data_IF_788827349682
#
_entry.id   IF_788827349682
#
_cell.length_a   1.000
_cell.length_b   1.000
_cell.length_c   1.000
_cell.angle_alpha   90.00
_cell.angle_beta   90.00
_cell.angle_gamma   90.00
#
_symmetry.space_group_name_H-M   'P 1'
#
loop_
_entity.id
_entity.type
_entity.pdbx_description
1 polymer ?
#
# COMPACT_ATOMS: atom_id res chain seq x y z
N UNK A 1 74.30 32.65 5.91
CA UNK A 1 73.13 33.40 6.04
C UNK A 1 71.92 32.86 5.52
N UNK A 2 70.83 32.38 6.68
CA UNK A 2 69.59 33.22 6.87
C UNK A 2 68.42 32.52 6.01
N UNK A 3 67.41 32.53 6.11
CA UNK A 3 66.71 32.79 7.87
C UNK A 3 65.71 32.15 7.55
N UNK A 4 64.77 31.58 8.89
CA UNK A 4 63.30 31.95 9.15
C UNK A 4 62.13 31.37 8.22
N UNK A 5 61.46 30.23 8.78
CA UNK A 5 60.67 29.99 9.86
C UNK A 5 59.04 29.93 8.68
N UNK A 6 58.91 28.84 8.79
CA UNK A 6 57.60 28.47 8.66
C UNK A 6 57.17 27.04 9.13
N UNK A 7 56.43 27.31 10.37
CA UNK A 7 55.15 26.27 9.89
C UNK A 7 54.15 27.57 11.43
N UNK A 8 53.29 28.16 10.71
CA UNK A 8 52.14 28.61 11.53
C UNK A 8 50.93 27.71 12.45
N UNK A 9 50.92 27.74 13.61
CA UNK A 9 49.38 27.43 14.01
C UNK A 9 48.85 25.78 14.06
N UNK A 10 49.52 25.50 15.21
CA UNK A 10 48.40 24.17 15.44
C UNK A 10 48.75 24.47 17.61
N UNK A 11 48.04 25.61 17.82
CA UNK A 11 47.95 26.09 18.98
C UNK A 11 47.17 25.07 20.07
N UNK A 12 47.61 23.61 20.96
CA UNK A 12 46.91 22.71 21.23
C UNK A 12 45.93 23.08 22.62
N UNK A 13 45.05 23.82 22.18
CA UNK A 13 44.06 24.06 23.67
C UNK A 13 44.10 22.66 23.89
N UNK A 14 44.57 22.27 25.06
CA UNK A 14 44.21 21.61 26.33
C UNK A 14 43.31 22.36 26.93
N UNK A 15 42.41 22.28 26.55
CA UNK A 15 41.12 22.29 28.38
C UNK A 15 41.83 21.58 29.31
N UNK A 16 43.27 21.88 29.90
CA UNK A 16 43.13 21.73 31.29
C UNK A 16 42.10 22.46 32.01
N UNK A 17 40.95 21.87 32.40
CA UNK A 17 39.96 22.66 33.79
C UNK A 17 41.29 22.86 34.45
N UNK A 18 41.35 24.47 35.01
CA UNK A 18 42.51 25.05 36.19
C UNK A 18 41.89 24.33 37.54
N UNK A 19 42.46 23.21 38.08
CA UNK A 19 42.35 22.63 39.16
C UNK A 19 42.71 23.22 39.89
N UNK A 20 41.84 23.83 41.10
CA UNK A 20 41.99 24.89 42.31
C UNK A 20 42.68 23.95 43.35
N UNK A 21 43.51 22.72 43.37
CA UNK A 21 44.26 21.99 44.07
C UNK A 21 45.56 22.51 43.79
N UNK A 22 45.94 23.48 42.94
CA UNK A 22 47.20 23.94 42.56
C UNK A 22 47.83 25.21 43.53
N UNK A 23 46.49 25.91 44.00
CA UNK A 23 46.98 26.49 44.81
C UNK A 23 47.59 26.59 46.29
N UNK A 24 46.42 25.12 46.66
CA UNK A 24 47.19 24.78 48.32
C UNK A 24 48.35 24.08 48.39
N UNK A 25 49.12 23.98 47.17
CA UNK A 25 50.43 22.96 47.07
C UNK A 25 51.18 24.41 47.32
N UNK A 26 51.35 25.41 46.15
CA UNK A 26 51.55 26.71 46.34
C UNK A 26 51.90 27.25 47.94
N UNK A 27 50.71 27.43 49.19
CA UNK A 27 50.70 28.08 50.17
C UNK A 27 51.31 26.98 50.76
N UNK A 28 51.40 25.73 50.91
CA UNK A 28 52.23 25.01 51.47
C UNK A 28 53.80 24.65 51.11
N UNK A 29 53.89 24.80 49.88
CA UNK A 29 55.11 25.00 50.01
C UNK A 29 56.13 26.56 50.37
N UNK A 30 54.91 27.45 50.30
CA UNK A 30 55.88 28.62 50.55
C UNK A 30 55.49 28.81 52.19
N UNK A 31 55.00 27.96 53.44
CA UNK A 31 55.01 27.92 54.76
C UNK A 31 56.20 27.01 54.84
N UNK A 32 56.68 25.95 54.25
CA UNK A 32 57.38 25.64 54.80
C UNK A 32 59.11 25.87 54.73
N UNK A 33 59.09 27.06 52.71
CA UNK A 33 60.20 27.49 52.93
C UNK A 33 60.69 28.67 53.65
N UNK A 34 59.76 29.52 55.04
CA UNK A 34 60.20 29.98 55.15
C UNK A 34 60.35 29.76 56.51
N UNK A 35 59.98 28.87 57.19
CA UNK A 35 60.34 27.83 58.30
C UNK A 35 62.25 27.71 58.46
N UNK A 36 62.30 27.00 57.00
CA UNK A 36 63.99 26.58 57.14
C UNK A 36 64.93 27.45 57.18
N UNK A 37 64.79 29.04 56.85
CA UNK A 37 65.75 29.91 55.96
C UNK A 37 66.45 31.36 56.68
N UNK A 38 66.06 30.56 58.24
CA UNK A 38 67.01 31.93 59.07
C UNK A 38 67.10 31.27 60.40
N UNK A 39 68.49 31.28 60.67
CA UNK A 39 69.34 31.84 61.37
C UNK A 39 70.24 31.35 61.77
N UNK A 40 71.24 31.63 60.95
CA UNK A 40 72.56 31.98 61.09
C UNK A 40 73.28 32.77 62.09
N UNK A 41 73.07 32.87 63.36
CA UNK A 41 74.74 33.28 64.13
C UNK A 41 73.76 34.19 65.55
N UNK A 42 74.35 34.08 66.91
CA UNK A 42 74.84 34.80 67.85
C UNK A 42 74.77 33.68 68.91
N UNK A 43 76.02 34.25 69.64
CA UNK A 43 76.27 33.35 70.97
C UNK A 43 75.88 34.08 72.05
N UNK A 44 74.67 33.68 72.73
CA UNK A 44 74.80 34.55 73.90
C UNK A 44 73.56 34.11 74.23
N UNK A 45 73.29 33.27 74.83
CA UNK A 45 72.21 33.61 76.45
C UNK A 45 71.59 31.67 76.52
N UNK A 46 72.69 31.03 77.83
CA UNK A 46 72.56 29.86 77.56
C UNK A 46 71.33 30.01 78.95
N UNK A 47 70.31 30.00 79.37
CA UNK A 47 69.52 30.09 80.21
C UNK A 47 68.40 30.40 79.94
N UNK A 48 67.62 30.32 78.88
CA UNK A 48 66.33 30.57 78.61
C UNK A 48 65.56 29.57 77.63
N UNK A 49 66.67 28.60 77.25
CA UNK A 49 66.13 27.34 76.46
C UNK A 49 65.38 26.17 77.05
N UNK A 50 65.58 26.56 78.43
CA UNK A 50 64.73 24.72 78.89
C UNK A 50 63.42 24.94 79.27
N UNK A 51 62.72 26.17 79.61
CA UNK A 51 61.81 26.37 80.20
C UNK A 51 60.88 26.83 78.32
N UNK A 52 61.39 27.09 77.30
CA UNK A 52 61.58 27.22 75.79
C UNK A 52 61.32 25.20 75.28
N UNK A 53 62.43 24.59 75.81
CA UNK A 53 62.26 23.57 75.07
C UNK A 53 60.89 22.51 75.93
N UNK A 54 60.66 22.82 77.00
CA UNK A 54 60.00 21.86 77.71
C UNK A 54 58.12 22.54 77.46
N UNK A 55 58.21 23.51 76.97
CA UNK A 55 56.96 24.00 76.45
C UNK A 55 57.04 23.57 75.26
N UNK A 56 57.69 23.72 74.30
CA UNK A 56 57.81 23.39 72.89
C UNK A 56 57.38 21.53 72.81
N UNK A 57 57.72 20.92 73.83
CA UNK A 57 57.93 19.26 73.44
C UNK A 57 56.90 19.00 73.91
N UNK A 58 55.92 19.65 75.12
CA UNK A 58 54.45 19.63 75.54
C UNK A 58 53.96 19.50 74.64
N UNK A 59 53.85 20.84 73.73
CA UNK A 59 53.39 20.76 72.56
C UNK A 59 53.42 20.46 71.41
N UNK A 60 54.45 19.88 71.35
CA UNK A 60 54.47 18.54 70.36
C UNK A 60 54.28 17.47 70.45
N UNK A 61 54.40 16.71 71.40
CA UNK A 61 53.35 15.82 72.31
C UNK A 61 51.89 15.74 71.80
N UNK A 62 51.14 17.31 72.08
CA UNK A 62 49.94 17.73 72.07
C UNK A 62 49.79 17.41 70.29
N UNK A 63 50.44 17.90 69.38
CA UNK A 63 50.18 18.26 68.33
C UNK A 63 50.34 16.35 67.58
N UNK A 64 51.05 16.11 68.26
CA UNK A 64 51.01 14.50 67.04
C UNK A 64 50.10 13.62 67.66
N UNK A 65 49.91 13.67 69.00
CA UNK A 65 48.48 13.13 69.67
C UNK A 65 47.00 13.55 68.54
N UNK A 66 47.34 14.54 68.86
CA UNK A 66 45.89 15.49 68.02
C UNK A 66 45.63 15.04 66.38
N UNK A 67 46.78 14.58 66.11
CA UNK A 67 47.22 14.47 64.55
C UNK A 67 47.13 12.95 64.34
N UNK A 68 47.28 12.17 65.04
CA UNK A 68 46.92 10.72 65.05
C UNK A 68 45.43 10.39 65.28
N UNK A 69 44.60 11.41 66.15
CA UNK A 69 43.09 11.12 66.19
C UNK A 69 42.50 11.45 65.08
N UNK A 70 43.11 12.59 64.39
CA UNK A 70 42.44 13.07 63.38
C UNK A 70 42.78 12.61 62.31
N UNK A 71 43.97 11.57 61.96
CA UNK A 71 44.23 10.46 60.79
C UNK A 71 43.34 9.78 60.70
N UNK A 72 42.84 8.86 62.17
CA UNK A 72 41.94 7.87 62.56
C UNK A 72 40.60 8.64 61.97
N UNK A 73 40.01 9.48 62.65
CA UNK A 73 38.97 9.98 62.51
C UNK A 73 38.90 10.18 61.01
N UNK A 74 39.64 10.66 60.41
CA UNK A 74 39.41 11.40 58.70
C UNK A 74 39.52 10.03 57.86
N UNK A 75 40.52 8.94 58.45
CA UNK A 75 40.45 7.43 57.69
C UNK A 75 38.85 6.94 57.87
N UNK A 76 38.18 6.96 59.25
CA UNK A 76 36.89 6.44 59.59
C UNK A 76 35.84 7.33 58.63
N UNK A 77 35.91 8.44 58.40
CA UNK A 77 35.23 9.03 57.59
C UNK A 77 35.52 8.81 56.11
N UNK A 78 36.32 8.64 55.79
CA UNK A 78 36.82 8.77 54.02
C UNK A 78 36.05 7.28 54.20
N UNK A 79 36.37 6.39 55.03
CA UNK A 79 35.97 4.71 54.64
C UNK A 79 34.04 4.84 54.59
N UNK A 80 33.71 5.90 55.78
CA UNK A 80 31.71 5.73 55.39
C UNK A 80 31.58 6.68 54.56
N UNK A 81 32.06 7.57 53.63
CA UNK A 81 31.68 8.45 52.41
C UNK A 81 31.86 7.53 51.50
N UNK A 82 33.19 6.62 51.48
CA UNK A 82 33.24 5.93 50.12
C UNK A 82 32.31 4.39 50.11
N UNK A 83 31.85 4.14 51.69
CA UNK A 83 30.83 3.34 51.45
C UNK A 83 29.48 3.99 51.40
N UNK A 84 28.90 5.08 51.65
CA UNK A 84 28.04 5.72 51.13
C UNK A 84 27.57 6.66 49.84
N UNK A 85 28.60 6.72 48.93
CA UNK A 85 29.12 6.73 47.98
C UNK A 85 29.00 5.55 46.97
N UNK A 86 29.76 4.80 47.03
CA UNK A 86 29.04 3.18 46.79
C UNK A 86 28.04 2.74 46.87
N UNK A 87 27.18 3.03 47.98
CA UNK A 87 25.90 2.35 48.22
C UNK A 87 24.76 3.40 47.12
N UNK A 88 25.29 4.62 46.92
CA UNK A 88 23.98 5.74 46.44
C UNK A 88 24.65 5.46 44.68
N UNK A 89 25.73 5.41 44.46
CA UNK A 89 26.04 4.47 43.31
C UNK A 89 25.39 3.32 43.02
N UNK A 90 25.36 2.60 43.53
CA UNK A 90 24.92 1.22 43.35
C UNK A 90 23.49 1.46 43.22
N UNK A 91 22.69 2.25 44.23
CA UNK A 91 21.42 2.64 44.01
C UNK A 91 20.97 3.22 42.94
N UNK A 92 21.68 3.73 42.27
CA UNK A 92 21.05 4.40 40.82
C UNK A 92 20.75 3.86 39.89
N UNK A 93 22.61 2.69 39.77
CA UNK A 93 22.33 1.60 39.12
C UNK A 93 21.47 1.07 38.78
N UNK A 94 20.96 0.61 39.80
CA UNK A 94 20.27 -0.34 40.01
C UNK A 94 18.70 0.01 40.05
N UNK A 95 18.67 1.31 40.45
CA UNK A 95 16.91 2.49 39.71
C UNK A 95 17.09 2.06 38.28
N UNK A 96 18.14 3.18 37.58
CA UNK A 96 18.69 2.73 36.14
C UNK A 96 17.74 1.71 35.53
N UNK A 97 18.54 0.41 36.07
CA UNK A 97 18.93 -0.47 35.32
C UNK A 97 17.31 -1.16 35.40
N UNK A 98 16.48 -1.24 36.77
CA UNK A 98 14.92 -1.32 36.45
C UNK A 98 14.29 -0.53 35.72
N UNK A 99 14.54 1.11 35.10
CA UNK A 99 13.81 1.99 34.57
C UNK A 99 13.89 1.00 32.91
N UNK A 100 15.44 1.13 32.70
CA UNK A 100 15.41 0.47 31.06
C UNK A 100 14.83 -0.91 31.19
N UNK A 101 14.81 -1.81 32.25
CA UNK A 101 14.44 -3.12 31.94
C UNK A 101 12.75 -2.97 31.82
N UNK A 102 12.29 -2.00 32.52
CA UNK A 102 10.98 -1.90 32.61
C UNK A 102 10.66 -1.02 31.04
N UNK A 103 11.55 0.18 30.52
CA UNK A 103 11.43 0.45 29.25
C UNK A 103 11.33 -0.43 28.42
N UNK A 104 12.05 -1.36 28.05
CA UNK A 104 12.38 -2.73 27.55
C UNK A 104 11.05 -3.66 27.58
N UNK A 105 10.31 -3.82 28.49
CA UNK A 105 9.62 -4.75 28.62
C UNK A 105 8.36 -4.12 27.92
N UNK A 106 8.41 -2.64 28.11
CA UNK A 106 6.95 -2.16 27.49
C UNK A 106 7.44 -2.06 25.88
N UNK A 107 8.32 -1.47 25.57
CA UNK A 107 8.52 -1.83 24.17
C UNK A 107 8.53 -3.01 23.39
N UNK A 108 9.31 -3.94 23.82
CA UNK A 108 8.61 -5.32 23.42
C UNK A 108 6.92 -5.64 23.29
N UNK A 109 6.49 -5.00 24.66
CA UNK A 109 4.54 -5.24 24.37
C UNK A 109 4.39 -4.50 22.78
N UNK A 110 4.69 -3.51 22.64
CA UNK A 110 4.62 -3.09 21.36
C UNK A 110 4.52 -3.30 20.49
N UNK A 111 5.57 -3.77 20.27
CA UNK A 111 6.33 -4.31 19.24
C UNK A 111 5.12 -5.82 18.72
N UNK A 112 5.08 -6.41 19.96
CA UNK A 112 4.46 -7.56 19.68
C UNK A 112 2.98 -7.20 19.43
N UNK A 113 2.55 -6.09 19.89
CA UNK A 113 1.19 -5.72 19.68
C UNK A 113 0.98 -5.42 17.89
N UNK A 114 1.70 -4.70 17.78
CA UNK A 114 2.08 -4.24 16.59
C UNK A 114 2.05 -5.15 15.03
N UNK A 115 2.92 -6.35 15.42
CA UNK A 115 2.98 -7.45 14.79
C UNK A 115 1.80 -8.00 15.12
N UNK A 116 1.10 -8.26 15.72
CA UNK A 116 -0.38 -9.01 16.13
C UNK A 116 -1.18 -8.36 14.91
N UNK A 117 -1.21 -6.80 15.02
CA UNK A 117 -2.10 -5.95 14.35
C UNK A 117 -1.49 -5.88 13.25
N UNK A 118 -0.45 -6.06 12.39
CA UNK A 118 -0.09 -6.16 11.08
C UNK A 118 -0.60 -7.51 10.71
N UNK A 119 -0.05 -8.87 11.23
CA UNK A 119 -0.55 -10.07 10.64
C UNK A 119 -1.92 -10.01 10.35
N UNK A 120 -2.91 -9.46 11.72
CA UNK A 120 -4.19 -9.34 11.26
C UNK A 120 -4.87 -8.58 10.23
N UNK A 121 -4.41 -7.25 9.46
CA UNK A 121 -4.12 -6.37 8.86
C UNK A 121 -3.93 -7.41 7.65
N UNK A 122 -2.81 -7.77 7.40
CA UNK A 122 -2.44 -8.92 6.44
C UNK A 122 -3.27 -9.98 5.68
N UNK A 123 -4.01 -10.67 7.14
CA UNK A 123 -4.73 -11.43 7.03
C UNK A 123 -5.95 -10.94 6.47
N UNK A 124 -7.01 -9.25 6.72
CA UNK A 124 -7.73 -8.63 6.30
C UNK A 124 -7.57 -8.64 4.92
N UNK A 125 -6.15 -7.84 4.50
CA UNK A 125 -6.54 -7.38 3.23
C UNK A 125 -6.63 -8.98 2.15
N UNK A 126 -5.89 -9.99 2.49
CA UNK A 126 -5.93 -11.18 1.89
C UNK A 126 -7.33 -11.73 1.38
N UNK A 127 -7.83 -11.32 2.80
CA UNK A 127 -9.21 -11.95 2.65
C UNK A 127 -10.06 -10.95 1.41
N UNK A 128 -10.18 -9.55 1.60
CA UNK A 128 -10.25 -8.53 0.64
C UNK A 128 -10.38 -8.83 -0.42
N UNK A 129 -8.67 -9.24 -1.07
CA UNK A 129 -8.30 -9.00 -1.97
C UNK A 129 -9.08 -10.49 -2.67
N UNK A 130 -9.43 -11.32 -1.76
CA UNK A 130 -10.06 -12.59 -2.81
C UNK A 130 -11.63 -12.21 -2.68
N UNK A 131 -11.96 -11.87 -1.69
CA UNK A 131 -13.87 -11.25 -2.34
C UNK A 131 -13.28 -10.18 -3.46
N UNK A 132 -12.25 -9.51 -3.62
CA UNK A 132 -12.60 -8.61 -5.05
C UNK A 132 -12.26 -9.18 -6.32
N UNK A 133 -11.65 -10.48 -6.36
CA UNK A 133 -10.93 -11.53 -6.98
C UNK A 133 -12.57 -12.30 -7.55
N UNK A 134 -13.04 -12.80 -6.41
CA UNK A 134 -14.09 -13.66 -6.55
C UNK A 134 -15.69 -12.68 -7.20
N UNK A 135 -16.16 -11.38 -6.54
CA UNK A 135 -16.77 -10.31 -7.36
C UNK A 135 -16.82 -10.06 -8.44
N UNK A 136 -15.19 -10.22 -8.72
CA UNK A 136 -14.90 -9.65 -10.22
C UNK A 136 -15.53 -10.60 -11.23
N UNK A 137 -14.74 -12.04 -10.79
CA UNK A 137 -15.16 -12.65 -11.67
C UNK A 137 -16.86 -13.05 -11.38
N UNK A 138 -17.52 -13.06 -11.02
CA UNK A 138 -18.90 -12.97 -10.85
C UNK A 138 -19.47 -12.16 -11.86
N UNK A 139 -18.96 -10.68 -11.57
CA UNK A 139 -19.51 -9.48 -12.01
C UNK A 139 -19.44 -9.97 -14.18
N UNK A 140 -17.94 -10.13 -14.22
CA UNK A 140 -17.63 -10.20 -15.98
C UNK A 140 -18.19 -11.79 -16.19
N UNK A 141 -18.70 -12.52 -15.61
CA UNK A 141 -19.57 -13.52 -15.49
C UNK A 141 -21.17 -13.34 -16.03
N UNK A 142 -21.93 -12.08 -15.38
CA UNK A 142 -23.30 -11.81 -15.51
C UNK A 142 -23.09 -10.67 -16.56
N UNK A 143 -22.17 -10.09 -16.94
CA UNK A 143 -21.92 -8.45 -17.54
C UNK A 143 -22.13 -10.04 -19.21
N UNK A 144 -20.79 -10.92 -19.29
CA UNK A 144 -21.17 -11.34 -20.33
C UNK A 144 -22.60 -12.21 -20.77
N UNK A 145 -22.93 -12.92 -19.88
CA UNK A 145 -24.87 -13.32 -19.53
C UNK A 145 -25.55 -12.01 -19.77
N UNK A 146 -25.18 -10.86 -19.62
CA UNK A 146 -25.93 -9.85 -20.02
C UNK A 146 -25.91 -9.58 -21.58
N UNK A 147 -24.77 -9.07 -21.46
CA UNK A 147 -24.45 -9.29 -23.48
C UNK A 147 -24.65 -9.94 -24.11
N UNK A 148 -24.68 -11.39 -23.81
CA UNK A 148 -25.50 -12.47 -24.75
C UNK A 148 -27.07 -12.54 -24.56
N UNK A 149 -27.69 -12.23 -23.83
CA UNK A 149 -29.47 -11.83 -23.85
C UNK A 149 -29.66 -10.72 -24.89
N UNK A 150 -29.17 -9.47 -24.24
CA UNK A 150 -28.66 -8.34 -24.86
C UNK A 150 -28.66 -8.73 -26.79
N UNK A 151 -27.75 -9.80 -26.97
CA UNK A 151 -27.37 -10.13 -28.72
C UNK A 151 -28.70 -10.99 -29.22
N UNK A 152 -29.10 -11.77 -28.47
CA UNK A 152 -30.29 -12.63 -28.89
C UNK A 152 -31.55 -12.04 -28.92
N UNK A 153 -31.77 -10.72 -27.28
CA UNK A 153 -33.05 -9.78 -28.06
C UNK A 153 -32.70 -8.95 -29.08
N UNK A 154 -32.15 -9.19 -29.68
CA UNK A 154 -31.35 -7.84 -30.90
C UNK A 154 -31.81 -9.06 -31.82
N UNK A 155 -31.60 -9.73 -32.08
CA UNK A 155 -31.40 -10.44 -33.68
C UNK A 155 -32.56 -11.48 -33.52
N UNK A 156 -33.18 -11.60 -32.06
CA UNK A 156 -34.75 -11.74 -32.22
C UNK A 156 -35.88 -10.86 -32.59
N UNK A 157 -35.49 -9.71 -32.42
CA UNK A 157 -36.27 -8.63 -33.09
C UNK A 157 -36.43 -8.69 -34.32
N UNK A 158 -34.81 -8.84 -35.10
CA UNK A 158 -34.46 -8.33 -36.46
C UNK A 158 -35.16 -9.60 -36.97
N UNK A 159 -35.00 -11.32 -36.77
CA UNK A 159 -35.99 -12.13 -36.82
C UNK A 159 -37.34 -12.31 -37.05
N UNK A 160 -37.57 -11.18 -36.36
CA UNK A 160 -39.82 -11.25 -35.91
C UNK A 160 -40.02 -9.69 -37.29
N UNK A 161 -39.28 -9.28 -37.17
CA UNK A 161 -39.71 -8.01 -38.23
C UNK A 161 -39.63 -8.30 -39.75
N UNK A 162 -38.08 -9.75 -40.08
CA UNK A 162 -37.93 -10.43 -41.34
C UNK A 162 -39.02 -11.07 -41.77
N UNK A 163 -39.50 -11.62 -40.55
CA UNK A 163 -40.78 -12.59 -40.92
C UNK A 163 -42.18 -11.85 -40.72
N UNK A 164 -42.33 -10.75 -40.39
CA UNK A 164 -43.43 -10.24 -40.97
C UNK A 164 -43.21 -9.17 -41.98
N UNK A 165 -42.21 -9.25 -42.28
CA UNK A 165 -42.38 -8.38 -44.01
C UNK A 165 -42.74 -9.69 -44.86
N UNK A 166 -42.02 -10.94 -44.62
CA UNK A 166 -41.85 -12.21 -45.57
C UNK A 166 -43.43 -12.18 -45.59
N UNK A 167 -44.02 -12.75 -44.22
CA UNK A 167 -45.80 -12.64 -43.90
C UNK A 167 -46.60 -12.05 -45.09
N UNK A 168 -46.08 -10.55 -45.48
CA UNK A 168 -47.21 -9.18 -46.19
C UNK A 168 -46.68 -9.55 -47.67
N UNK A 169 -45.14 -9.64 -47.61
CA UNK A 169 -45.32 -10.09 -48.70
C UNK A 169 -45.97 -11.29 -49.60
N UNK A 170 -45.99 -12.20 -48.89
CA UNK A 170 -46.74 -14.00 -49.24
C UNK A 170 -48.17 -13.61 -49.30
N UNK A 171 -48.45 -12.75 -48.46
CA UNK A 171 -50.68 -12.41 -48.41
C UNK A 171 -50.33 -11.26 -49.94
N UNK A 172 -49.21 -10.87 -49.88
CA UNK A 172 -49.68 -9.85 -51.05
C UNK A 172 -49.23 -10.56 -52.83
N UNK A 173 -48.60 -11.99 -52.98
CA UNK A 173 -47.96 -12.50 -53.78
C UNK A 173 -49.77 -14.01 -53.67
N UNK A 174 -50.41 -13.91 -53.26
CA UNK A 174 -51.44 -14.93 -52.87
C UNK A 174 -52.64 -14.41 -53.21
N UNK A 175 -52.86 -13.07 -52.95
CA UNK A 175 -53.64 -12.03 -53.84
C UNK A 175 -53.16 -11.92 -55.03
N UNK A 176 -52.44 -11.74 -55.57
CA UNK A 176 -51.94 -11.72 -56.93
C UNK A 176 -52.59 -13.11 -57.44
N UNK A 177 -52.16 -14.07 -56.85
CA UNK A 177 -52.32 -15.36 -57.41
C UNK A 177 -53.58 -16.03 -57.67
N UNK A 178 -54.22 -15.32 -56.83
CA UNK A 178 -56.11 -15.19 -56.70
C UNK A 178 -56.84 -14.52 -57.67
N UNK A 179 -56.05 -13.32 -57.91
CA UNK A 179 -56.62 -12.70 -59.18
C UNK A 179 -56.19 -12.99 -60.33
N UNK A 180 -54.80 -13.68 -60.32
CA UNK A 180 -54.93 -14.46 -61.85
C UNK A 180 -55.01 -15.54 -61.98
N UNK A 181 -55.05 -16.18 -60.98
CA UNK A 181 -56.08 -17.90 -61.73
C UNK A 181 -57.43 -18.15 -62.56
N UNK A 182 -58.05 -17.12 -61.59
CA UNK A 182 -59.44 -16.76 -62.81
C UNK A 182 -59.28 -16.31 -63.85
N UNK A 183 -58.18 -15.11 -64.10
CA UNK A 183 -57.73 -14.66 -65.75
C UNK A 183 -56.97 -15.34 -66.56
N UNK A 184 -56.39 -16.49 -66.06
CA UNK A 184 -55.40 -17.29 -66.90
C UNK A 184 -56.64 -18.32 -67.38
N UNK A 185 -57.77 -19.41 -66.43
CA UNK A 185 -58.44 -19.56 -66.82
C UNK A 185 -59.52 -19.11 -67.84
N UNK A 186 -59.55 -17.80 -67.99
CA UNK A 186 -60.89 -17.26 -68.80
C UNK A 186 -60.08 -17.10 -69.90
N UNK A 187 -58.93 -16.62 -69.85
CA UNK A 187 -58.13 -16.39 -71.17
C UNK A 187 -57.46 -17.65 -71.98
N UNK A 188 -57.12 -18.92 -71.15
CA UNK A 188 -57.14 -19.85 -71.77
C UNK A 188 -58.62 -20.39 -72.40
N UNK A 189 -59.81 -19.79 -71.93
CA UNK A 189 -60.53 -20.69 -72.85
C UNK A 189 -61.06 -19.79 -74.28
N UNK A 190 -60.45 -18.94 -73.89
CA UNK A 190 -60.56 -17.65 -75.27
C UNK A 190 -59.43 -18.03 -76.16
N UNK A 191 -58.60 -18.29 -75.77
CA UNK A 191 -57.26 -18.98 -76.76
C UNK A 191 -58.18 -19.96 -77.54
N UNK A 192 -58.19 -20.94 -76.76
CA UNK A 192 -58.72 -22.13 -77.03
C UNK A 192 -60.07 -22.19 -78.18
N UNK A 193 -60.71 -21.42 -77.82
CA UNK A 193 -61.89 -20.69 -78.85
C UNK A 193 -61.46 -19.95 -80.04
N UNK A 194 -60.45 -19.14 -79.79
CA UNK A 194 -59.56 -18.98 -81.21
C UNK A 194 -59.04 -19.95 -82.12
N UNK A 195 -58.05 -20.77 -81.26
CA UNK A 195 -57.83 -21.91 -82.40
C UNK A 195 -58.80 -22.98 -82.49
N UNK A 196 -60.19 -23.10 -81.91
CA UNK A 196 -60.86 -24.18 -82.90
C UNK A 196 -61.80 -23.35 -83.80
N UNK A 197 -61.85 -22.02 -83.84
CA UNK A 197 -62.01 -21.10 -85.11
C UNK A 197 -63.53 -21.01 -84.95
N UNK A 198 -64.04 -21.22 -83.99
CA UNK A 198 -65.48 -21.52 -83.41
C UNK A 198 -66.27 -20.43 -83.34
N UNK A 199 -65.64 -19.18 -83.28
CA UNK A 199 -66.19 -18.16 -82.25
C UNK A 199 -65.50 -16.55 -83.47
N UNK A 200 -66.36 -15.53 -83.74
CA UNK A 200 -66.26 -14.27 -84.62
C UNK A 200 -65.34 -13.44 -83.24
N UNK A 201 -65.58 -13.45 -82.37
CA UNK A 201 -65.42 -12.56 -80.76
C UNK A 201 -63.98 -12.88 -80.62
N UNK A 202 -63.18 -14.24 -80.79
CA UNK A 202 -61.92 -14.21 -80.41
C UNK A 202 -60.84 -13.78 -80.72
N UNK A 203 -60.12 -12.50 -80.02
CA UNK A 203 -59.17 -12.20 -80.67
C UNK A 203 -57.86 -12.41 -80.63
N UNK A 204 -56.72 -12.48 -81.75
CA UNK A 204 -55.58 -12.77 -82.09
C UNK A 204 -54.85 -12.76 -80.86
N UNK A 205 -54.27 -11.98 -80.33
CA UNK A 205 -53.74 -11.18 -78.96
C UNK A 205 -54.01 -12.29 -78.11
N UNK A 206 -55.16 -12.98 -77.81
CA UNK A 206 -55.74 -13.87 -77.07
C UNK A 206 -54.86 -15.12 -76.25
N UNK A 207 -53.94 -15.44 -77.17
CA UNK A 207 -53.06 -16.97 -76.82
C UNK A 207 -51.38 -15.86 -76.30
N UNK A 208 -51.10 -15.20 -76.93
CA UNK A 208 -50.16 -14.00 -76.31
C UNK A 208 -50.81 -13.84 -75.03
N UNK A 209 -51.64 -12.90 -74.42
CA UNK A 209 -52.10 -13.13 -73.21
C UNK A 209 -52.38 -13.64 -72.09
N UNK A 210 -52.57 -15.06 -72.87
CA UNK A 210 -52.70 -15.86 -71.87
C UNK A 210 -51.03 -16.45 -71.35
N UNK A 211 -50.41 -16.67 -72.35
CA UNK A 211 -49.02 -17.19 -72.21
C UNK A 211 -48.33 -15.82 -71.07
N UNK A 212 -48.35 -14.12 -71.66
CA UNK A 212 -48.05 -13.73 -70.22
C UNK A 212 -48.43 -13.60 -68.96
N UNK A 213 -50.04 -14.12 -68.58
CA UNK A 213 -50.77 -14.14 -67.92
C UNK A 213 -50.11 -15.84 -66.85
N UNK A 214 -49.93 -16.70 -67.83
CA UNK A 214 -49.28 -17.97 -67.36
C UNK A 214 -48.03 -17.90 -66.73
N UNK A 215 -47.12 -17.33 -67.68
CA UNK A 215 -45.84 -17.02 -67.04
C UNK A 215 -45.79 -15.98 -66.44
N UNK A 216 -46.25 -15.46 -65.39
CA UNK A 216 -46.69 -14.16 -64.55
C UNK A 216 -47.36 -15.14 -63.17
N UNK A 217 -48.41 -15.88 -63.33
CA UNK A 217 -49.19 -17.29 -62.58
C UNK A 217 -47.58 -18.33 -61.93
N UNK A 218 -46.61 -18.49 -62.50
CA UNK A 218 -45.40 -19.37 -62.13
C UNK A 218 -44.95 -18.48 -61.24
N UNK A 219 -44.40 -17.48 -62.17
CA UNK A 219 -43.53 -16.48 -61.25
C UNK A 219 -43.67 -16.21 -59.57
N UNK A 220 -45.21 -15.67 -59.44
CA UNK A 220 -45.60 -15.67 -58.50
C UNK A 220 -45.62 -16.94 -57.48
N UNK A 221 -46.36 -18.42 -58.11
CA UNK A 221 -45.77 -19.35 -57.57
C UNK A 221 -44.56 -19.62 -57.12
N UNK A 222 -43.63 -19.76 -57.71
CA UNK A 222 -42.52 -19.52 -57.20
C UNK A 222 -41.68 -18.94 -56.00
N UNK A 223 -42.37 -17.29 -56.62
CA UNK A 223 -41.78 -16.64 -54.98
C UNK A 223 -42.62 -16.93 -54.00
N UNK A 224 -44.08 -17.47 -53.83
CA UNK A 224 -44.39 -17.65 -52.70
C UNK A 224 -43.78 -18.95 -52.08
N UNK A 225 -42.96 -19.93 -52.73
CA UNK A 225 -42.77 -20.95 -52.59
C UNK A 225 -41.46 -20.97 -51.71
N UNK A 226 -40.67 -20.24 -52.77
CA UNK A 226 -39.50 -19.32 -51.91
C UNK A 226 -39.61 -18.59 -50.65
N UNK A 227 -40.44 -18.17 -50.11
CA UNK A 227 -41.29 -17.19 -49.08
C UNK A 227 -41.60 -17.93 -47.86
N UNK A 228 -42.47 -19.41 -48.61
CA UNK A 228 -42.67 -20.29 -47.58
C UNK A 228 -41.69 -21.32 -47.03
N UNK A 229 -40.43 -21.09 -48.00
CA UNK A 229 -38.88 -22.23 -47.71
C UNK A 229 -38.40 -20.82 -46.19
N UNK A 230 -38.35 -19.48 -46.71
CA UNK A 230 -37.60 -18.70 -45.86
C UNK A 230 -38.33 -18.37 -44.41
N UNK A 231 -40.29 -18.74 -44.37
CA UNK A 231 -40.72 -18.58 -43.00
C UNK A 231 -40.37 -20.25 -42.53
N UNK A 232 -40.06 -20.84 -42.73
CA UNK A 232 -39.23 -22.53 -42.50
C UNK A 232 -38.23 -22.53 -41.41
N UNK A 233 -37.22 -21.42 -42.50
CA UNK A 233 -35.88 -21.21 -41.89
C UNK A 233 -36.00 -20.57 -40.62
N UNK A 234 -37.03 -19.52 -40.72
CA UNK A 234 -37.32 -18.05 -39.36
C UNK A 234 -37.17 -18.70 -38.93
N UNK A 235 -38.61 -20.19 -38.84
CA UNK A 235 -39.11 -20.69 -37.58
C UNK A 235 -38.15 -21.33 -37.12
N UNK A 236 -36.85 -22.36 -37.62
CA UNK A 236 -36.16 -23.42 -36.83
C UNK A 236 -35.16 -22.19 -36.23
N UNK A 237 -34.63 -21.17 -36.60
CA UNK A 237 -33.71 -20.37 -36.25
C UNK A 237 -34.29 -19.86 -35.14
N UNK A 238 -35.77 -19.29 -34.84
CA UNK A 238 -36.28 -18.95 -33.48
C UNK A 238 -36.02 -20.27 -32.42
N UNK A 239 -36.45 -21.29 -32.68
CA UNK A 239 -36.51 -22.27 -32.19
C UNK A 239 -35.21 -22.54 -31.72
N UNK A 240 -34.12 -22.56 -32.26
CA UNK A 240 -32.77 -22.90 -31.89
C UNK A 240 -32.30 -21.63 -30.91
N UNK A 241 -32.87 -20.05 -31.18
CA UNK A 241 -32.51 -19.12 -29.80
C UNK A 241 -33.25 -19.30 -28.38
N UNK A 242 -34.51 -20.80 -28.42
CA UNK A 242 -35.59 -21.12 -27.51
C UNK A 242 -36.48 -19.95 -27.27
N UNK A 243 -36.74 -19.78 -28.69
CA UNK A 243 -38.11 -18.69 -28.83
C UNK A 243 -39.38 -19.54 -28.69
#
# INVERSE_FOLDING_TARGET
>A
MNSESEIDNDDVVVIEERDKRSYLYIVIAGALGLALGGLVGSVATAGKWQAAYDGLEAKYQLLVEDKKQLIVEVEDKVAKVDDEIASKLQQAIDEQQQEHENALAALRSEVSELEKVNLSLEEQLNQQKQQIAQATQENNQLNRQADMQATIFERSRELFQQELKVKQELEALEKEREDLEPKVKKLKSDCDLYLAGTSWDAKSDSCDKQDEASSRLSQVNQMIRVHQMDLKQMKALTDELGL
#
